data_IF_672184149087
#
_entry.id   IF_672184149087
#
_cell.length_a   1.000
_cell.length_b   1.000
_cell.length_c   1.000
_cell.angle_alpha   90.00
_cell.angle_beta   90.00
_cell.angle_gamma   90.00
#
_symmetry.space_group_name_H-M   'P 1'
#
loop_
_entity.id
_entity.type
_entity.pdbx_description
1 polymer ?
#
# COMPACT_ATOMS: atom_id res chain seq x y z
N UNK A 1 34.08 -1.08 3.31
CA UNK A 1 32.38 -1.49 3.49
C UNK A 1 31.79 -1.93 2.54
N UNK A 2 30.83 -2.64 2.96
CA UNK A 2 29.88 -3.09 1.29
C UNK A 2 29.01 -1.76 1.18
N UNK A 3 28.57 -1.50 -0.06
CA UNK A 3 27.71 0.04 0.21
C UNK A 3 26.52 -0.74 -0.85
N UNK A 4 25.29 -1.32 -0.56
CA UNK A 4 24.32 -1.16 -1.19
C UNK A 4 23.11 -0.50 -0.94
N UNK A 5 22.95 -0.17 -2.37
CA UNK A 5 22.21 0.73 -3.14
C UNK A 5 20.65 -0.05 -3.73
N UNK A 6 19.76 0.04 -2.73
CA UNK A 6 18.40 -0.52 -2.98
C UNK A 6 17.72 -0.27 -4.87
N UNK A 7 17.06 -0.85 -5.19
CA UNK A 7 16.83 -1.05 -6.65
C UNK A 7 16.10 0.18 -7.12
N UNK A 8 15.15 0.38 -6.05
CA UNK A 8 14.43 1.89 -5.57
C UNK A 8 15.31 2.87 -6.10
N UNK A 9 16.64 3.32 -5.29
CA UNK A 9 17.18 4.52 -5.40
C UNK A 9 17.99 4.62 -6.77
N UNK A 10 18.20 3.77 -7.12
CA UNK A 10 18.83 3.21 -8.87
C UNK A 10 17.60 3.69 -9.61
N UNK A 11 16.52 3.53 -9.71
CA UNK A 11 15.36 4.32 -10.30
C UNK A 11 14.98 5.42 -10.27
N UNK A 12 14.66 6.06 -8.98
CA UNK A 12 14.56 7.52 -9.12
C UNK A 12 15.50 8.14 -9.37
N UNK A 13 17.12 7.55 -9.01
CA UNK A 13 18.16 8.42 -9.60
C UNK A 13 18.09 8.68 -11.17
N UNK A 14 17.94 7.61 -11.86
CA UNK A 14 17.60 7.90 -13.57
C UNK A 14 16.11 8.99 -13.45
N UNK A 15 15.41 8.83 -12.80
CA UNK A 15 14.27 9.75 -12.98
C UNK A 15 14.67 11.26 -12.86
N UNK A 16 15.44 11.57 -12.15
CA UNK A 16 15.81 12.89 -10.94
C UNK A 16 16.86 13.39 -11.87
N UNK A 17 17.67 12.98 -12.74
CA UNK A 17 18.74 13.39 -13.80
C UNK A 17 19.80 13.17 -14.45
N UNK A 18 20.34 12.34 -16.02
CA UNK A 18 20.97 11.65 -16.29
C UNK A 18 22.39 11.70 -15.53
N UNK A 19 22.91 12.95 -14.74
CA UNK A 19 24.12 13.25 -13.88
C UNK A 19 24.11 12.24 -12.78
N UNK A 20 23.12 12.20 -12.33
CA UNK A 20 22.45 11.39 -10.78
C UNK A 20 22.48 10.31 -10.44
N UNK A 21 22.83 9.08 -11.22
CA UNK A 21 23.46 7.74 -11.33
C UNK A 21 24.39 7.85 -11.28
N UNK A 22 25.40 8.90 -11.86
CA UNK A 22 27.00 9.07 -11.85
C UNK A 22 27.23 9.48 -10.42
N UNK A 23 26.61 10.86 -9.76
CA UNK A 23 26.89 11.10 -8.39
C UNK A 23 26.45 10.18 -7.52
N UNK A 24 25.51 9.32 -7.53
CA UNK A 24 25.15 8.04 -6.54
C UNK A 24 26.35 7.32 -6.38
N UNK A 25 27.06 7.31 -8.04
CA UNK A 25 28.29 6.22 -7.87
C UNK A 25 29.31 6.58 -6.93
N UNK A 26 29.95 7.53 -7.41
CA UNK A 26 30.81 8.49 -7.19
C UNK A 26 30.39 8.74 -5.35
N UNK A 27 29.38 8.57 -4.99
CA UNK A 27 29.44 8.51 -3.32
C UNK A 27 29.26 7.76 -2.73
N UNK A 28 29.03 6.69 -3.59
CA UNK A 28 28.99 5.22 -2.91
C UNK A 28 30.19 4.64 -3.07
N UNK A 29 31.70 5.30 -3.63
CA UNK A 29 32.97 5.20 -3.63
C UNK A 29 33.54 5.83 -2.32
N UNK A 30 32.88 7.27 -1.65
CA UNK A 30 33.33 8.28 -0.39
C UNK A 30 32.62 7.13 0.47
N UNK A 31 31.52 6.67 0.58
CA UNK A 31 31.14 6.23 1.75
C UNK A 31 31.79 4.92 2.40
N UNK A 32 32.65 3.89 1.34
CA UNK A 32 33.20 2.86 1.59
C UNK A 32 34.53 3.30 1.83
N UNK A 33 34.99 4.40 2.32
CA UNK A 33 36.45 4.80 2.56
C UNK A 33 36.03 5.89 3.75
N UNK A 34 35.34 6.74 3.72
CA UNK A 34 34.39 7.06 5.09
C UNK A 34 33.32 6.94 5.32
N UNK A 35 32.57 5.91 5.92
CA UNK A 35 31.26 6.13 6.37
C UNK A 35 30.45 6.61 7.53
N UNK A 36 31.60 8.02 7.89
CA UNK A 36 31.14 8.78 9.04
C UNK A 36 30.88 10.41 8.34
N UNK A 37 30.94 10.43 6.95
CA UNK A 37 30.56 12.10 6.34
C UNK A 37 29.50 12.56 6.46
N UNK A 38 28.72 11.12 6.40
CA UNK A 38 27.08 12.06 6.80
C UNK A 38 26.85 12.59 8.05
N UNK A 39 25.50 13.77 8.00
CA UNK A 39 25.53 14.09 9.46
C UNK A 39 23.85 12.98 10.22
N UNK A 40 24.31 13.59 11.41
CA UNK A 40 23.18 12.70 12.09
C UNK A 40 21.79 13.22 11.47
N UNK A 41 20.91 12.25 10.76
CA UNK A 41 19.53 12.79 10.80
C UNK A 41 18.36 12.85 11.52
N UNK A 42 17.27 13.72 11.74
CA UNK A 42 16.12 13.57 12.19
C UNK A 42 16.03 11.97 12.59
N UNK A 43 16.13 11.47 11.73
CA UNK A 43 15.56 9.65 11.35
C UNK A 43 16.85 8.77 12.17
N UNK A 44 15.61 8.03 13.38
CA UNK A 44 16.80 7.25 13.84
C UNK A 44 17.50 6.57 13.12
N UNK A 45 19.24 6.67 13.49
CA UNK A 45 20.23 5.65 12.97
C UNK A 45 20.70 5.99 11.73
N UNK A 46 19.57 7.11 10.69
CA UNK A 46 19.78 7.33 9.36
C UNK A 46 20.94 8.43 9.44
N UNK A 47 22.26 8.75 8.20
CA UNK A 47 23.21 9.53 8.36
C UNK A 47 22.68 10.19 7.00
N UNK A 48 22.79 11.42 6.75
CA UNK A 48 22.20 12.00 5.41
C UNK A 48 24.15 13.38 4.84
N UNK A 49 24.24 12.69 3.92
CA UNK A 49 24.95 13.59 3.04
C UNK A 49 24.60 14.21 1.67
N UNK A 50 24.75 15.59 1.45
CA UNK A 50 24.42 16.49 0.66
C UNK A 50 25.47 16.35 -0.48
N UNK A 51 25.02 16.05 -1.83
CA UNK A 51 25.27 16.31 -2.98
C UNK A 51 25.00 17.74 -3.85
N UNK A 52 26.31 18.83 -4.22
CA UNK A 52 26.20 20.04 -4.81
C UNK A 52 25.68 19.75 -6.27
N UNK A 53 24.42 20.84 -6.70
CA UNK A 53 24.18 19.76 -8.00
C UNK A 53 25.08 20.74 -9.22
N UNK A 54 26.15 21.48 -8.63
CA UNK A 54 26.51 22.02 -9.72
C UNK A 54 28.12 21.36 -9.47
N UNK A 55 27.99 20.28 -8.61
CA UNK A 55 29.06 19.51 -9.27
C UNK A 55 29.34 18.29 -9.96
N UNK A 56 27.79 18.66 -10.78
CA UNK A 56 28.04 17.12 -12.16
C UNK A 56 26.55 17.43 -13.18
N UNK A 57 27.04 17.53 -13.92
CA UNK A 57 26.24 17.88 -15.46
C UNK A 57 24.76 17.23 -14.90
N UNK A 58 23.53 17.71 -15.45
CA UNK A 58 22.31 17.32 -15.33
C UNK A 58 22.38 16.65 -14.06
N UNK A 59 22.90 17.13 -13.09
CA UNK A 59 22.40 16.74 -11.43
C UNK A 59 21.85 18.07 -10.28
N UNK A 60 20.56 17.53 -9.90
CA UNK A 60 19.84 18.40 -8.86
C UNK A 60 21.02 18.16 -7.46
N UNK A 61 21.26 19.81 -6.69
CA UNK A 61 21.07 19.32 -5.72
C UNK A 61 20.56 18.30 -4.87
N UNK A 62 21.35 17.58 -3.66
CA UNK A 62 20.80 15.93 -3.77
C UNK A 62 20.71 15.70 -2.44
N UNK A 63 20.23 15.44 -1.55
CA UNK A 63 20.39 14.89 0.29
C UNK A 63 20.18 13.48 -0.23
N UNK A 64 20.76 12.42 -0.06
CA UNK A 64 21.08 10.91 0.19
C UNK A 64 21.14 10.51 1.54
N UNK A 65 20.17 9.39 2.25
CA UNK A 65 20.26 9.28 3.44
C UNK A 65 20.87 7.62 3.12
N UNK A 66 21.58 7.33 4.36
CA UNK A 66 22.27 5.82 4.61
C UNK A 66 21.98 5.62 5.92
N UNK A 67 22.34 3.73 6.08
CA UNK A 67 22.12 3.58 7.54
C UNK A 67 23.54 2.81 7.34
N UNK A 68 23.85 2.99 8.95
CA UNK A 68 25.49 2.16 8.72
C UNK A 68 25.13 1.24 9.81
N UNK A 69 24.88 0.05 9.21
CA UNK A 69 25.36 -1.65 10.14
C UNK A 69 26.55 -2.32 10.39
N UNK A 70 26.88 -3.01 11.40
CA UNK A 70 27.94 -3.88 11.52
C UNK A 70 28.64 -4.26 9.99
N UNK A 71 29.56 -3.30 9.35
CA UNK A 71 30.20 -4.14 7.85
C UNK A 71 29.29 -3.73 6.42
N UNK A 72 28.11 -3.12 6.51
CA UNK A 72 27.30 -2.25 5.35
C UNK A 72 27.07 -1.48 5.90
N UNK A 73 26.98 -0.32 4.58
CA UNK A 73 26.41 0.75 4.27
C UNK A 73 24.91 0.30 3.44
N UNK A 74 23.64 1.03 3.64
CA UNK A 74 22.93 0.60 2.72
C UNK A 74 21.84 2.38 2.28
N UNK A 75 21.77 2.51 1.02
CA UNK A 75 21.99 3.92 1.09
C UNK A 75 19.76 3.30 0.41
N UNK A 76 18.86 4.27 1.40
CA UNK A 76 17.42 4.27 1.63
C UNK A 76 17.12 5.26 0.91
N UNK A 77 17.36 6.11 0.70
CA UNK A 77 16.91 7.25 -0.63
C UNK A 77 17.57 8.53 -0.77
N UNK A 78 17.34 8.94 -1.84
CA UNK A 78 17.71 10.17 -2.43
C UNK A 78 16.29 11.05 -2.86
N UNK A 79 16.89 12.61 -2.12
CA UNK A 79 15.77 13.69 -2.67
C UNK A 79 16.43 15.01 -3.02
N UNK A 80 15.71 15.38 -4.48
CA UNK A 80 16.47 16.54 -4.54
C UNK A 80 16.15 17.86 -3.76
N UNK A 81 17.67 19.02 -3.01
CA UNK A 81 17.56 20.18 -2.39
C UNK A 81 17.20 21.12 -3.19
N UNK A 82 15.54 21.22 -2.97
CA UNK A 82 15.22 22.62 -3.80
C UNK A 82 15.43 23.59 -2.88
N UNK A 83 16.57 24.57 -3.56
CA UNK A 83 17.12 25.98 -3.11
C UNK A 83 16.01 26.63 -3.86
N UNK A 84 14.84 27.50 -2.95
CA UNK A 84 13.54 27.99 -3.57
C UNK A 84 14.49 29.95 -2.94
N UNK A 85 14.71 30.72 -4.42
CA UNK A 85 15.39 31.91 -4.33
C UNK A 85 13.82 32.34 -4.10
N UNK A 86 13.16 33.46 -3.73
CA UNK A 86 12.08 34.10 -3.48
C UNK A 86 11.42 34.49 -4.88
N UNK A 87 10.96 34.56 -6.22
CA UNK A 87 10.70 35.14 -6.88
C UNK A 87 8.66 35.84 -6.50
N UNK A 88 8.38 37.02 -6.87
CA UNK A 88 7.35 37.51 -6.46
C UNK A 88 6.41 36.98 -7.68
N UNK A 89 4.78 37.39 -7.49
CA UNK A 89 4.13 36.60 -8.06
C UNK A 89 3.66 37.03 -9.84
N UNK A 90 3.55 36.69 -10.53
CA UNK A 90 3.24 36.76 -11.75
C UNK A 90 1.77 35.77 -11.68
N UNK A 91 0.84 36.84 -11.86
CA UNK A 91 -0.35 36.61 -12.03
C UNK A 91 -0.99 35.83 -13.33
N UNK A 92 -1.51 34.77 -13.63
CA UNK A 92 -1.61 34.19 -14.56
C UNK A 92 -1.56 32.57 -14.21
N UNK A 93 -2.58 31.73 -13.59
CA UNK A 93 -3.26 30.92 -13.02
C UNK A 93 -4.65 30.16 -12.20
N UNK A 94 -5.76 30.64 -12.72
CA UNK A 94 -6.86 30.98 -12.42
C UNK A 94 -7.57 29.68 -13.13
N UNK A 95 -6.99 29.26 -14.14
CA UNK A 95 -8.05 28.25 -15.55
C UNK A 95 -7.13 26.78 -15.03
N UNK A 96 -6.44 26.33 -14.07
CA UNK A 96 -6.30 24.86 -13.95
C UNK A 96 -6.82 24.58 -12.32
N UNK A 97 -7.12 25.04 -11.62
CA UNK A 97 -7.92 24.26 -10.12
C UNK A 97 -9.17 24.00 -10.26
N UNK A 98 -9.94 23.98 -11.58
CA UNK A 98 -11.53 24.07 -11.49
C UNK A 98 -11.36 22.71 -12.55
N UNK A 99 -10.73 21.52 -12.53
CA UNK A 99 -11.32 20.34 -13.57
C UNK A 99 -10.92 19.45 -12.59
N UNK A 100 -11.01 19.41 -10.77
CA UNK A 100 -11.02 18.52 -10.00
C UNK A 100 -12.47 17.65 -9.55
N UNK A 101 -13.14 18.50 -9.76
CA UNK A 101 -14.97 17.36 -9.12
C UNK A 101 -15.77 17.64 -10.28
N UNK A 102 -15.47 16.70 -11.08
CA UNK A 102 -16.28 16.14 -12.34
C UNK A 102 -17.09 14.97 -11.47
N UNK A 103 -18.32 14.98 -11.56
CA UNK A 103 -19.12 13.88 -10.91
C UNK A 103 -18.66 12.54 -11.74
N UNK A 104 -18.48 11.72 -11.32
CA UNK A 104 -17.96 10.58 -11.76
C UNK A 104 -18.90 9.80 -13.06
N UNK A 105 -18.18 9.20 -13.91
CA UNK A 105 -19.08 9.21 -15.34
C UNK A 105 -19.85 8.42 -14.80
N UNK A 106 -21.50 7.92 -15.21
CA UNK A 106 -22.15 6.79 -14.66
C UNK A 106 -22.03 5.68 -15.77
N UNK A 107 -21.34 5.84 -17.04
CA UNK A 107 -20.43 4.65 -17.44
C UNK A 107 -19.73 4.10 -16.91
N UNK A 108 -18.88 4.69 -16.20
CA UNK A 108 -17.50 4.18 -15.58
C UNK A 108 -17.75 3.50 -14.44
N UNK A 109 -18.76 3.98 -13.38
CA UNK A 109 -19.44 3.51 -12.61
C UNK A 109 -19.95 2.09 -12.98
N UNK A 110 -20.81 1.90 -14.46
CA UNK A 110 -21.50 0.67 -14.41
C UNK A 110 -20.12 0.07 -14.90
N UNK A 111 -19.57 -0.19 -15.02
CA UNK A 111 -18.47 -0.68 -15.94
C UNK A 111 -17.26 -1.49 -14.50
N UNK A 112 -17.66 -0.40 -13.82
CA UNK A 112 -16.56 -0.69 -12.50
C UNK A 112 -17.26 -1.69 -11.75
N UNK A 113 -18.30 -1.70 -11.40
CA UNK A 113 -19.70 -2.55 -10.96
C UNK A 113 -19.37 -4.15 -11.51
N UNK A 114 -19.92 -3.85 -12.96
CA UNK A 114 -19.56 -5.27 -12.76
C UNK A 114 -17.94 -5.93 -13.63
N UNK A 115 -17.03 -5.33 -13.17
CA UNK A 115 -15.76 -5.54 -13.02
C UNK A 115 -15.78 -6.42 -11.69
N UNK A 116 -16.28 -5.66 -10.65
CA UNK A 116 -16.11 -6.11 -9.18
C UNK A 116 -17.03 -7.52 -8.96
N UNK A 117 -18.07 -6.97 -9.69
CA UNK A 117 -19.16 -8.67 -9.57
C UNK A 117 -18.73 -9.71 -10.13
N UNK A 118 -18.13 -9.70 -11.40
CA UNK A 118 -17.21 -10.71 -12.18
C UNK A 118 -16.42 -11.11 -11.33
N UNK A 119 -15.45 -10.54 -11.37
CA UNK A 119 -14.50 -11.04 -10.36
C UNK A 119 -14.35 -11.41 -9.30
N UNK A 120 -15.46 -11.21 -8.66
CA UNK A 120 -16.26 -12.06 -6.89
C UNK A 120 -16.88 -12.98 -7.32
N UNK A 121 -17.48 -13.22 -8.44
CA UNK A 121 -18.48 -14.69 -9.07
C UNK A 121 -17.08 -15.30 -9.31
N UNK A 122 -16.10 -15.44 -10.13
CA UNK A 122 -14.75 -15.96 -10.26
C UNK A 122 -13.99 -16.59 -9.20
N UNK A 123 -13.68 -15.42 -7.58
CA UNK A 123 -13.06 -15.89 -6.73
C UNK A 123 -14.39 -16.94 -6.13
N UNK A 124 -15.73 -16.52 -5.98
CA UNK A 124 -16.35 -18.06 -5.17
C UNK A 124 -16.93 -18.76 -5.80
N UNK A 125 -16.79 -19.00 -7.01
CA UNK A 125 -17.31 -19.95 -7.59
C UNK A 125 -16.24 -20.71 -7.61
N UNK A 126 -15.10 -20.95 -7.55
CA UNK A 126 -13.90 -21.41 -7.58
C UNK A 126 -14.15 -21.98 -5.89
N UNK A 127 -13.98 -20.91 -4.88
CA UNK A 127 -13.58 -21.81 -3.57
C UNK A 127 -14.91 -22.46 -3.36
N UNK A 128 -16.06 -22.37 -4.11
CA UNK A 128 -17.34 -23.55 -3.76
C UNK A 128 -17.28 -24.54 -3.98
N UNK A 129 -16.29 -24.94 -5.58
CA UNK A 129 -16.17 -26.20 -5.67
C UNK A 129 -15.03 -27.05 -5.52
N UNK A 130 -13.68 -25.69 -4.69
CA UNK A 130 -12.23 -26.63 -4.76
C UNK A 130 -11.90 -25.91 -3.24
N UNK A 131 -12.20 -25.26 -2.63
CA UNK A 131 -12.45 -24.62 -1.23
C UNK A 131 -13.79 -25.03 -0.25
N UNK A 132 -14.60 -25.59 -0.34
CA UNK A 132 -15.66 -25.38 0.51
C UNK A 132 -15.86 -24.59 1.42
N UNK A 133 -14.83 -24.87 2.60
CA UNK A 133 -14.87 -24.77 3.60
C UNK A 133 -14.51 -23.10 3.96
N UNK A 134 -13.88 -22.58 3.25
CA UNK A 134 -13.27 -20.87 3.02
C UNK A 134 -14.00 -20.33 2.18
N UNK A 135 -15.19 -20.98 1.36
CA UNK A 135 -16.13 -20.73 1.03
C UNK A 135 -17.39 -20.31 1.81
N UNK A 136 -17.87 -21.24 2.70
CA UNK A 136 -18.52 -21.18 3.70
C UNK A 136 -18.26 -20.24 5.25
N UNK A 137 -16.87 -19.82 5.14
CA UNK A 137 -16.52 -18.69 5.92
C UNK A 137 -16.57 -17.65 5.60
N UNK A 138 -16.82 -17.05 4.19
CA UNK A 138 -17.24 -15.94 3.49
C UNK A 138 -18.78 -15.68 4.53
N UNK A 139 -18.70 -14.25 4.68
CA UNK A 139 -20.11 -13.30 5.13
C UNK A 139 -21.12 -13.29 4.22
N UNK A 140 -22.37 -13.66 4.24
CA UNK A 140 -23.42 -12.93 3.64
C UNK A 140 -23.22 -11.58 2.99
N UNK A 141 -23.61 -10.93 1.68
CA UNK A 141 -23.77 -9.15 1.33
C UNK A 141 -24.33 -8.47 2.43
N UNK A 142 -23.77 -7.43 2.62
CA UNK A 142 -23.99 -6.39 3.44
C UNK A 142 -25.66 -6.12 2.78
N UNK A 143 -26.53 -5.50 3.51
CA UNK A 143 -27.56 -4.76 3.56
C UNK A 143 -27.32 -3.00 3.01
N UNK A 144 -27.62 -2.56 2.29
CA UNK A 144 -27.80 -0.95 1.62
C UNK A 144 -27.40 -0.26 3.12
N UNK A 145 -28.56 -0.31 3.83
CA UNK A 145 -28.99 0.28 5.12
C UNK A 145 -27.46 -0.06 6.13
N UNK A 146 -26.96 -0.97 5.64
CA UNK A 146 -25.48 -1.24 6.88
C UNK A 146 -24.48 -0.31 6.14
N UNK A 147 -24.53 -0.22 4.80
CA UNK A 147 -23.30 0.39 4.21
C UNK A 147 -23.71 1.92 4.29
N UNK A 148 -25.30 2.13 4.32
CA UNK A 148 -25.00 3.55 4.88
C UNK A 148 -24.76 3.88 5.95
N UNK A 149 -24.86 2.94 7.01
CA UNK A 149 -24.65 3.53 8.23
C UNK A 149 -23.30 3.19 8.22
N UNK A 150 -21.99 2.46 7.76
CA UNK A 150 -21.59 2.97 7.57
C UNK A 150 -20.74 4.19 7.21
N UNK A 151 -21.36 4.54 5.92
CA UNK A 151 -20.69 6.14 5.67
C UNK A 151 -21.50 7.19 7.14
N UNK A 152 -21.93 6.81 7.43
CA UNK A 152 -22.05 7.83 8.28
C UNK A 152 -21.45 8.03 9.56
N UNK A 153 -21.05 6.58 9.98
CA UNK A 153 -19.75 6.71 10.91
C UNK A 153 -18.56 6.98 10.76
N UNK A 154 -18.15 6.81 9.07
CA UNK A 154 -17.09 7.18 8.93
C UNK A 154 -16.88 8.74 8.07
N UNK A 155 -17.61 8.97 8.21
CA UNK A 155 -18.06 10.67 7.90
C UNK A 155 -17.78 10.45 6.11
N UNK A 156 -17.17 9.23 5.34
CA UNK A 156 -17.21 9.15 4.08
C UNK A 156 -17.86 8.63 2.91
N UNK A 157 -18.45 8.95 1.98
CA UNK A 157 -18.77 7.83 0.84
C UNK A 157 -18.09 7.21 0.41
N UNK A 158 -18.76 6.18 0.59
CA UNK A 158 -18.05 4.47 0.17
C UNK A 158 -18.14 4.62 -1.25
N UNK A 159 -16.38 4.34 -1.97
CA UNK A 159 -16.82 4.27 -3.42
C UNK A 159 -17.71 3.16 -3.93
N UNK A 160 -17.50 3.36 -5.88
CA UNK A 160 -18.54 2.21 -6.13
C UNK A 160 -18.12 0.91 -5.61
N UNK A 161 -16.87 0.64 -6.14
CA UNK A 161 -16.31 -0.51 -6.43
C UNK A 161 -16.55 -0.93 -4.91
N UNK A 162 -16.04 -0.08 -3.37
CA UNK A 162 -16.38 -1.10 -2.32
C UNK A 162 -17.87 -1.44 -1.82
N UNK A 163 -18.33 -0.14 -2.36
CA UNK A 163 -20.25 -0.68 -1.95
C UNK A 163 -20.77 -1.95 -2.95
N UNK A 164 -20.19 -2.49 -4.02
CA UNK A 164 -20.52 -3.48 -4.85
C UNK A 164 -19.94 -4.66 -4.20
N UNK A 165 -18.70 -4.37 -3.55
CA UNK A 165 -17.94 -6.01 -3.15
C UNK A 165 -18.94 -6.23 -2.03
N UNK A 166 -19.03 -5.07 -0.89
CA UNK A 166 -19.98 -5.35 0.11
C UNK A 166 -21.29 -6.27 0.19
N UNK A 167 -22.05 -5.28 -1.03
CA UNK A 167 -23.18 -6.50 -1.36
C UNK A 167 -23.19 -7.39 -1.56
N UNK A 168 -21.86 -7.78 -1.78
CA UNK A 168 -21.62 -9.34 -2.59
C UNK A 168 -21.31 -10.12 -1.31
N UNK A 169 -20.21 -9.61 -0.57
CA UNK A 169 -19.40 -10.39 0.60
C UNK A 169 -19.32 -8.97 1.88
N UNK A 170 -19.93 -9.68 3.22
CA UNK A 170 -19.45 -8.39 3.96
C UNK A 170 -18.76 -8.61 4.93
N UNK A 171 -17.35 -10.03 4.60
CA UNK A 171 -16.27 -9.48 5.53
C UNK A 171 -16.05 -11.54 5.05
N UNK A 172 -15.04 -11.43 5.72
CA UNK A 172 -14.38 -12.49 5.69
C UNK A 172 -13.93 -13.14 7.15
N UNK A 173 -14.63 -14.44 7.68
CA UNK A 173 -14.20 -15.54 9.17
C UNK A 173 -13.00 -15.83 8.86
N UNK A 174 -12.67 -16.21 7.38
CA UNK A 174 -11.39 -17.34 7.07
C UNK A 174 -11.67 -18.73 8.04
N UNK A 175 -10.70 -19.31 7.18
CA UNK A 175 -10.64 -20.60 7.73
C UNK A 175 -8.72 -20.78 8.40
N UNK A 176 -8.70 -21.17 9.78
CA UNK A 176 -7.81 -21.41 10.24
C UNK A 176 -6.61 -20.25 10.72
N UNK A 177 -7.22 -19.06 10.97
CA UNK A 177 -6.74 -17.70 10.66
C UNK A 177 -6.24 -17.14 9.49
N UNK A 178 -6.58 -17.45 8.39
CA UNK A 178 -6.45 -17.12 7.00
C UNK A 178 -7.93 -16.64 6.15
N UNK A 179 -7.77 -15.91 5.88
CA UNK A 179 -8.79 -14.99 4.68
C UNK A 179 -8.41 -16.01 3.04
N UNK A 180 -9.16 -15.83 2.34
CA UNK A 180 -9.53 -15.87 0.92
C UNK A 180 -8.74 -15.13 0.01
N UNK A 181 -8.32 -13.85 0.42
CA UNK A 181 -7.35 -13.41 -1.00
C UNK A 181 -5.96 -13.67 -0.28
N UNK A 182 -5.19 -13.38 -1.62
CA UNK A 182 -3.72 -13.39 -1.84
C UNK A 182 -3.34 -12.73 -0.10
N UNK A 183 -2.28 -13.52 -0.08
CA UNK A 183 -1.24 -13.39 1.06
C UNK A 183 -2.02 -13.79 2.67
N UNK A 184 -3.07 -15.09 2.60
CA UNK A 184 -3.78 -15.67 3.20
C UNK A 184 -4.80 -14.12 3.80
N UNK A 185 -4.64 -12.98 3.35
CA UNK A 185 -5.63 -12.25 3.91
C UNK A 185 -7.25 -12.30 3.20
N UNK A 186 -7.42 -11.59 5.16
CA UNK A 186 -9.31 -11.81 5.35
C UNK A 186 -9.74 -10.02 5.24
N UNK A 187 -10.94 -10.17 3.50
CA UNK A 187 -12.02 -8.87 3.33
C UNK A 187 -12.43 -8.50 5.17
N UNK A 188 -11.97 -7.50 5.03
CA UNK A 188 -12.59 -6.55 6.56
C UNK A 188 -14.02 -7.07 6.86
N UNK A 189 -15.14 -7.00 8.24
CA UNK A 189 -15.83 -6.85 8.32
C UNK A 189 -16.23 -5.29 9.03
N UNK A 190 -17.65 -5.44 8.40
CA UNK A 190 -17.79 -3.46 8.40
C UNK A 190 -17.87 -3.19 9.56
N UNK A 191 -18.22 -3.84 10.56
CA UNK A 191 -18.04 -3.76 12.20
C UNK A 191 -16.13 -3.47 12.60
N UNK A 192 -14.94 -4.28 11.94
CA UNK A 192 -14.13 -3.91 11.89
C UNK A 192 -13.10 -2.85 11.24
N UNK A 193 -14.03 -2.70 9.72
CA UNK A 193 -13.46 -1.97 9.25
C UNK A 193 -14.07 -0.41 10.25
N UNK A 194 -14.95 0.02 11.00
CA UNK A 194 -15.44 0.90 11.61
C UNK A 194 -14.76 1.11 12.65
N UNK A 195 -14.15 0.26 13.41
CA UNK A 195 -13.27 -0.02 14.28
C UNK A 195 -12.15 0.41 14.01
N UNK A 196 -11.54 -0.09 13.25
CA UNK A 196 -10.24 0.32 12.42
C UNK A 196 -10.01 1.42 12.40
N UNK A 197 -10.85 2.01 11.30
CA UNK A 197 -10.68 3.16 10.74
C UNK A 197 -10.66 4.31 12.39
N UNK A 198 -11.69 4.14 13.40
CA UNK A 198 -11.48 5.12 14.49
C UNK A 198 -10.75 4.88 15.08
N UNK A 199 -9.84 3.82 15.25
CA UNK A 199 -8.76 3.69 16.38
C UNK A 199 -7.36 4.84 14.99
N UNK A 200 -7.28 4.53 14.05
CA UNK A 200 -6.22 5.16 13.04
C UNK A 200 -6.29 6.45 13.14
N UNK A 201 -7.81 7.05 13.33
CA UNK A 201 -8.51 8.65 13.11
C UNK A 201 -7.69 8.96 14.50
N UNK A 202 -8.03 8.02 16.01
CA UNK A 202 -7.79 8.68 17.13
C UNK A 202 -6.11 8.53 16.87
N UNK A 203 -5.32 7.42 16.09
CA UNK A 203 -3.80 7.72 16.19
C UNK A 203 -3.48 9.02 15.44
N UNK A 204 -4.27 9.18 14.28
CA UNK A 204 -3.88 10.73 13.58
C UNK A 204 -3.52 11.71 14.39
N UNK A 205 -5.20 11.84 15.10
CA UNK A 205 -5.42 13.13 16.20
C UNK A 205 -4.49 13.08 16.98
N UNK A 206 -3.78 12.02 17.72
CA UNK A 206 -3.03 12.09 18.72
C UNK A 206 -1.32 12.88 18.05
N UNK A 207 -0.95 11.89 17.09
CA UNK A 207 -0.18 12.23 15.95
C UNK A 207 -0.18 13.73 15.88
N UNK A 208 -1.07 13.98 15.66
CA UNK A 208 -1.64 16.10 15.48
C UNK A 208 -0.75 16.66 16.27
N UNK A 209 -0.86 16.02 17.53
CA UNK A 209 -0.72 16.76 18.69
C UNK A 209 0.87 17.40 18.16
N UNK A 210 1.82 15.99 18.34
CA UNK A 210 3.29 16.15 17.74
C UNK A 210 3.32 17.02 16.72
N UNK A 211 2.35 17.02 15.78
CA UNK A 211 2.90 18.29 14.34
C UNK A 211 2.51 19.42 14.33
N UNK A 212 1.99 19.58 15.86
CA UNK A 212 1.53 21.21 16.57
C UNK A 212 2.70 22.37 16.00
N UNK A 213 3.80 21.47 16.61
CA UNK A 213 5.39 22.33 16.83
C UNK A 213 6.21 22.23 15.22
N UNK A 214 5.83 20.95 14.72
CA UNK A 214 6.71 21.09 13.50
C UNK A 214 6.41 21.44 12.15
N UNK A 215 7.38 21.94 11.51
CA UNK A 215 7.41 22.50 10.06
C UNK A 215 6.17 21.42 9.43
N UNK A 216 6.10 21.81 8.47
CA UNK A 216 4.97 21.31 7.17
C UNK A 216 5.79 19.92 6.81
N UNK A 217 7.14 19.99 6.28
CA UNK A 217 7.63 19.04 6.05
C UNK A 217 8.07 18.08 6.49
N UNK A 218 7.64 17.83 7.97
CA UNK A 218 8.55 17.23 9.47
C UNK A 218 7.25 16.81 9.70
N UNK A 219 5.80 16.97 9.93
CA UNK A 219 4.53 16.61 10.06
C UNK A 219 4.35 14.97 9.31
N UNK A 220 4.53 14.03 10.52
CA UNK A 220 3.73 12.82 10.06
C UNK A 220 2.62 12.20 10.04
N UNK A 221 1.83 11.85 9.17
CA UNK A 221 0.48 11.31 8.53
C UNK A 221 0.90 10.30 8.75
N UNK A 222 -0.17 9.43 10.02
CA UNK A 222 0.06 7.78 10.29
C UNK A 222 -1.43 7.22 9.29
N UNK A 223 -2.36 8.42 9.28
CA UNK A 223 -4.06 7.65 8.50
C UNK A 223 -4.40 9.16 8.04
N UNK A 224 -5.06 9.15 6.72
CA UNK A 224 -5.84 10.45 6.10
C UNK A 224 -7.19 10.24 6.32
N UNK A 225 -7.92 10.58 6.42
CA UNK A 225 -9.69 10.71 6.01
C UNK A 225 -9.58 10.10 5.02
N UNK A 226 -9.45 9.72 3.97
CA UNK A 226 -9.60 9.36 2.64
C UNK A 226 -9.31 8.05 2.85
N UNK A 227 -8.59 7.34 3.54
CA UNK A 227 -8.41 5.68 4.00
C UNK A 227 -9.09 5.40 4.51
N UNK A 228 -9.94 4.24 3.88
CA UNK A 228 -10.90 3.47 4.67
C UNK A 228 -10.06 1.75 4.60
N UNK A 229 -9.96 1.36 6.09
CA UNK A 229 -9.17 -0.10 5.74
C UNK A 229 -10.26 -1.06 5.28
N UNK A 230 -9.64 -2.12 4.25
CA UNK A 230 -10.40 -3.04 3.34
C UNK A 230 -10.61 -4.47 3.84
N UNK A 231 -8.77 -4.16 4.08
CA UNK A 231 -8.31 -6.06 4.13
C UNK A 231 -7.53 -6.00 5.36
N UNK A 232 -7.64 -7.12 5.96
CA UNK A 232 -6.34 -7.40 7.38
C UNK A 232 -6.02 -8.63 6.94
N UNK A 233 -4.52 -8.57 7.76
CA UNK A 233 -3.98 -9.77 7.83
C UNK A 233 -4.53 -10.95 7.81
N UNK A 234 -5.25 -11.18 8.31
CA UNK A 234 -6.22 -12.35 9.11
C UNK A 234 -7.62 -11.76 9.35
N UNK A 235 -8.74 -12.54 9.55
CA UNK A 235 -10.24 -12.29 10.08
C UNK A 235 -10.27 -11.53 12.13
N UNK A 236 -9.15 -12.01 12.51
CA UNK A 236 -8.57 -11.36 13.72
C UNK A 236 -7.31 -10.48 14.04
N UNK A 237 -6.81 -10.29 12.81
CA UNK A 237 -5.63 -9.85 13.00
C UNK A 237 -5.86 -8.47 12.32
N UNK A 238 -6.01 -7.38 12.79
CA UNK A 238 -6.13 -5.97 12.31
C UNK A 238 -4.65 -4.95 12.34
N UNK A 239 -3.84 -5.71 12.45
CA UNK A 239 -2.41 -4.96 12.91
C UNK A 239 -1.54 -4.82 11.63
N UNK A 240 -2.13 -5.34 10.46
CA UNK A 240 -1.92 -4.85 9.13
C UNK A 240 -2.72 -5.15 8.04
N UNK A 241 -2.41 -4.48 6.79
CA UNK A 241 -3.29 -4.88 5.72
C UNK A 241 -3.83 -3.90 4.55
N UNK A 242 -4.79 -3.96 3.92
CA UNK A 242 -5.06 -3.14 2.70
C UNK A 242 -6.11 -1.57 3.14
N UNK A 243 -5.98 -0.78 2.63
CA UNK A 243 -6.88 0.27 2.75
C UNK A 243 -7.18 0.74 1.29
N UNK A 244 -8.21 1.18 1.07
CA UNK A 244 -8.94 2.10 -0.33
C UNK A 244 -8.76 3.71 0.46
N UNK A 245 -8.03 4.35 -0.50
CA UNK A 245 -7.80 5.80 -0.46
C UNK A 245 -9.45 6.34 -1.55
N UNK A 246 -10.05 6.80 -1.00
CA UNK A 246 -10.93 7.63 -1.75
C UNK A 246 -11.03 8.75 -2.65
N UNK A 247 -9.56 9.48 -2.69
CA UNK A 247 -9.13 10.40 -2.91
C UNK A 247 -8.10 9.90 -4.43
N UNK A 248 -8.19 8.71 -4.45
CA UNK A 248 -7.08 8.23 -5.54
C UNK A 248 -7.81 7.07 -6.42
N UNK A 249 -8.90 6.35 -5.60
CA UNK A 249 -9.51 4.96 -5.80
C UNK A 249 -8.21 3.77 -5.61
N UNK A 250 -7.03 3.91 -5.28
CA UNK A 250 -5.98 3.26 -5.47
C UNK A 250 -6.05 2.40 -3.88
N UNK A 251 -5.48 1.39 -4.12
CA UNK A 251 -4.93 0.83 -2.63
C UNK A 251 -3.63 0.75 -2.11
N UNK A 252 -4.09 0.43 -0.37
CA UNK A 252 -2.18 1.13 -0.14
C UNK A 252 -2.46 0.10 0.92
N UNK A 253 -1.20 0.00 1.84
CA UNK A 253 -0.74 -0.97 2.73
C UNK A 253 -0.53 0.29 4.11
N UNK A 254 -1.46 -0.51 5.38
CA UNK A 254 -1.35 -0.25 6.28
C UNK A 254 -0.71 -1.22 7.42
N UNK A 255 -0.13 -0.69 8.20
CA UNK A 255 0.20 -1.42 9.55
C UNK A 255 0.47 -0.78 11.02
N UNK A 256 0.52 -1.45 12.16
CA UNK A 256 0.75 -0.61 13.56
C UNK A 256 2.19 -0.07 13.51
N UNK A 257 3.19 -0.01 12.31
CA UNK A 257 4.16 0.35 12.94
C UNK A 257 4.45 2.07 11.54
N UNK A 258 2.90 2.26 11.35
CA UNK A 258 2.92 3.40 10.59
C UNK A 258 4.50 3.25 9.56
N UNK A 259 4.49 1.96 8.95
CA UNK A 259 5.64 1.97 7.62
C UNK A 259 4.85 3.12 6.52
N UNK A 260 6.21 3.68 6.02
CA UNK A 260 5.22 4.52 4.72
C UNK A 260 4.93 4.00 4.06
N UNK A 261 3.43 4.55 3.31
CA UNK A 261 2.44 3.52 2.66
C UNK A 261 3.05 3.18 1.63
N UNK A 262 3.30 1.89 1.48
CA UNK A 262 4.10 1.20 0.19
C UNK A 262 3.58 1.35 -1.12
N UNK A 263 4.23 0.97 -2.32
CA UNK A 263 3.30 1.44 -3.59
C UNK A 263 2.23 1.46 -3.92
N UNK A 264 1.23 2.39 -4.15
CA UNK A 264 0.11 2.43 -4.53
C UNK A 264 0.15 1.34 -4.97
N UNK A 265 -1.09 0.53 -4.59
CA UNK A 265 -1.65 -1.25 -5.34
C UNK A 265 -2.23 -0.24 -5.92
N UNK A 266 -2.45 -1.65 -6.94
CA UNK A 266 -4.04 -1.52 -7.69
C UNK A 266 -4.85 -1.22 -7.36
N UNK A 267 -5.81 -0.53 -8.06
CA UNK A 267 -7.45 -0.22 -7.96
C UNK A 267 -7.86 -2.22 -7.13
N UNK A 268 -9.27 -1.48 -6.66
CA UNK A 268 -9.85 -3.36 -5.81
C UNK A 268 -10.30 -4.09 -7.22
N UNK A 269 -11.02 -3.44 -8.44
CA UNK A 269 -11.28 -4.20 -9.66
C UNK A 269 -9.82 -4.96 -9.35
N UNK A 270 -8.55 -3.96 -10.03
CA UNK A 270 -6.84 -5.30 -10.51
C UNK A 270 -7.00 -5.80 -9.65
N UNK A 271 -6.54 -5.74 -8.17
CA UNK A 271 -6.61 -6.74 -7.36
C UNK A 271 -7.49 -8.29 -7.19
N UNK A 272 -8.83 -7.29 -7.43
CA UNK A 272 -9.70 -9.11 -7.12
C UNK A 272 -9.58 -9.94 -8.92
N UNK A 273 -9.42 -9.11 -9.60
CA UNK A 273 -8.98 -9.75 -10.97
C UNK A 273 -8.09 -10.35 -10.66
N UNK A 274 -6.93 -9.85 -10.58
CA UNK A 274 -6.01 -11.09 -10.54
C UNK A 274 -5.51 -12.11 -9.46
N UNK A 275 -6.60 -11.98 -8.75
CA UNK A 275 -6.69 -12.87 -7.53
C UNK A 275 -7.83 -14.07 -8.23
N UNK A 276 -8.89 -13.73 -9.06
CA UNK A 276 -9.29 -14.26 -9.54
C UNK A 276 -8.75 -15.43 -10.64
N UNK A 277 -7.77 -14.32 -11.11
CA UNK A 277 -7.25 -15.43 -12.30
C UNK A 277 -5.65 -16.03 -11.63
N UNK A 278 -5.53 -15.63 -10.23
CA UNK A 278 -4.42 -16.49 -9.83
C UNK A 278 -4.96 -18.05 -9.58
N UNK A 279 -6.16 -18.15 -8.99
CA UNK A 279 -6.98 -19.43 -8.67
C UNK A 279 -6.82 -19.88 -9.58
N UNK A 280 -7.95 -19.55 -11.02
CA UNK A 280 -8.63 -20.17 -11.68
C UNK A 280 -6.96 -20.66 -13.32
N UNK A 281 -5.52 -19.88 -13.29
CA UNK A 281 -4.42 -20.07 -14.22
C UNK A 281 -3.30 -19.77 -12.97
N UNK A 282 -3.07 -21.01 -12.05
CA UNK A 282 -1.94 -20.45 -10.97
C UNK A 282 -0.51 -20.90 -11.57
N UNK A 283 -0.44 -21.38 -12.73
CA UNK A 283 0.61 -21.84 -13.82
C UNK A 283 1.35 -19.99 -14.02
N UNK A 284 0.59 -19.51 -14.05
CA UNK A 284 0.54 -17.71 -15.01
C UNK A 284 0.15 -16.78 -13.05
N UNK A 285 0.40 -17.27 -12.10
CA UNK A 285 0.18 -16.06 -11.30
C UNK A 285 1.83 -15.52 -10.63
N UNK A 286 1.73 -14.35 -10.59
CA UNK A 286 3.12 -13.71 -10.74
C UNK A 286 3.16 -13.14 -9.24
N UNK A 287 2.36 -13.18 -8.48
CA UNK A 287 2.24 -12.45 -6.88
C UNK A 287 2.08 -13.51 -5.76
N UNK A 288 1.15 -14.71 -5.97
CA UNK A 288 1.06 -15.60 -4.95
C UNK A 288 0.49 -16.31 -5.66
N UNK A 289 0.66 -18.06 -4.80
CA UNK A 289 0.47 -19.16 -5.45
C UNK A 289 -0.80 -19.42 -4.53
N UNK A 290 -1.79 -20.45 -5.14
CA UNK A 290 -2.66 -20.81 -4.47
C UNK A 290 -2.50 -22.53 -4.39
N UNK A 291 -2.87 -23.07 -2.69
CA UNK A 291 -3.10 -24.10 -2.80
C UNK A 291 -4.03 -24.75 -1.83
N UNK A 292 -4.01 -25.78 -1.39
CA UNK A 292 -5.08 -26.60 -0.24
C UNK A 292 -4.41 -27.20 0.25
N UNK A 293 -5.02 -26.83 2.07
CA UNK A 293 -4.83 -27.94 2.95
C UNK A 293 -5.89 -27.97 3.61
N UNK A 294 -5.80 -29.90 3.30
CA UNK A 294 -7.43 -30.33 3.96
C UNK A 294 -8.91 -29.65 3.42
N UNK A 295 -8.69 -29.20 2.09
CA UNK A 295 -9.69 -28.73 1.66
C UNK A 295 -10.17 -27.09 1.83
N UNK A 296 -8.70 -26.39 2.28
CA UNK A 296 -9.07 -25.07 3.03
C UNK A 296 -8.02 -24.30 1.52
N UNK A 297 -8.67 -23.27 1.13
CA UNK A 297 -7.41 -22.30 0.53
C UNK A 297 -6.48 -21.82 1.29
N UNK A 298 -5.18 -22.12 0.69
CA UNK A 298 -3.71 -21.31 1.91
C UNK A 298 -3.03 -20.76 0.82
N UNK A 299 -2.61 -19.39 0.65
CA UNK A 299 -2.13 -18.64 -0.45
C UNK A 299 0.08 -18.90 0.11
N UNK A 300 0.39 -19.45 -0.69
CA UNK A 300 1.60 -19.84 -0.91
C UNK A 300 3.19 -18.84 0.17
N UNK A 301 2.47 -17.54 0.10
CA UNK A 301 3.56 -16.68 0.55
C UNK A 301 3.38 -16.74 2.29
N UNK A 302 2.88 -17.15 2.75
CA UNK A 302 2.63 -17.32 4.01
C UNK A 302 2.29 -18.57 5.03
N UNK A 303 2.70 -19.75 4.20
CA UNK A 303 2.48 -20.90 4.49
C UNK A 303 3.62 -20.89 5.76
N UNK A 304 3.13 -21.55 6.94
CA UNK A 304 4.09 -21.77 8.06
C UNK A 304 4.92 -23.32 7.60
N UNK A 305 6.19 -23.09 7.97
CA UNK A 305 7.65 -24.24 7.59
C UNK A 305 6.79 -25.03 7.61
N UNK A 306 6.16 -25.49 8.64
CA UNK A 306 5.81 -26.64 9.66
C UNK A 306 4.82 -27.33 9.03
N UNK A 307 4.26 -26.88 8.33
CA UNK A 307 2.68 -27.28 7.58
C UNK A 307 3.02 -26.97 5.93
N UNK A 308 4.37 -26.97 5.30
CA UNK A 308 4.48 -26.98 3.93
C UNK A 308 4.38 -28.84 3.45
N UNK A 309 4.84 -29.35 4.14
CA UNK A 309 4.76 -30.80 3.81
C UNK A 309 3.12 -31.20 3.33
N UNK A 310 2.24 -30.53 3.79
CA UNK A 310 0.66 -31.04 4.06
C UNK A 310 -0.07 -29.84 2.68
N UNK A 311 0.88 -28.84 2.41
CA UNK A 311 0.03 -28.31 1.84
C UNK A 311 0.39 -28.29 -0.13
N UNK A 312 -1.04 -28.22 -0.54
CA UNK A 312 -1.13 -29.21 -1.75
C UNK A 312 -0.85 -27.79 -3.14
N UNK A 313 0.13 -27.64 -4.02
CA UNK A 313 -0.24 -26.14 -4.57
C UNK A 313 -1.30 -26.61 -5.70
N UNK A 314 -2.07 -25.90 -6.13
CA UNK A 314 -3.25 -25.79 -7.25
C UNK A 314 -2.51 -25.59 -8.17
N UNK A 315 -2.75 -26.94 -9.35
CA UNK A 315 -2.54 -27.32 -10.66
C UNK A 315 -3.24 -26.28 -11.42
N UNK A 316 -4.79 -26.13 -11.52
CA UNK A 316 -5.51 -26.14 -12.37
C UNK A 316 -6.16 -27.38 -12.24
#
# INVERSE_FOLDING_TARGET
MDVEISPYVRDTAVQLGAGVPYALRVLVGQLADDPDMGRPSNLPGILTVTVDGDLFEDCPALAIGYIREPGRIEIRYLNPISFAEPTEPAADAQDQEQARDQPADPATDAVTVRQVADAWQRITGWLRYNAPDSYAALSAGASPTAIAALEGDLGIRIPVELHVLWLLTAGDDGVNGGGCLPGNWALMALDAVAATYRLKMDSQAHQDTFNTDRPEEERITVWKATWIPVVALGPADGTSGLYLDTATGYLGRWSRYNEAPGEELDTLVTYLEEAADMLEAPALATRDKPGLFGGVLVWGSNIDHAREDRWQPWTG
#
